data_IF_860927675852
#
_entry.id   IF_860927675852
#
_cell.length_a   1.000
_cell.length_b   1.000
_cell.length_c   1.000
_cell.angle_alpha   90.00
_cell.angle_beta   90.00
_cell.angle_gamma   90.00
#
_symmetry.space_group_name_H-M   'P 1'
#
loop_
_entity.id
_entity.type
_entity.pdbx_description
1 polymer ?
#
# COMPACT_ATOMS: atom_id res chain seq x y z
N UNK A 1 18.07 -46.38 40.66
CA UNK A 1 19.96 -45.68 40.90
C UNK A 1 19.87 -44.37 39.78
N UNK A 2 20.44 -43.56 40.21
CA UNK A 2 20.98 -42.09 39.46
C UNK A 2 22.16 -42.98 37.98
N UNK A 3 21.48 -42.40 37.02
CA UNK A 3 23.10 -42.05 36.17
C UNK A 3 22.85 -40.74 35.60
N UNK A 4 24.06 -39.95 35.71
CA UNK A 4 24.50 -39.14 36.26
C UNK A 4 24.77 -39.46 34.52
N UNK A 5 25.05 -38.12 33.81
CA UNK A 5 26.14 -37.58 32.17
C UNK A 5 25.76 -35.78 32.36
N UNK A 6 27.08 -35.46 32.71
CA UNK A 6 27.95 -34.86 32.05
C UNK A 6 27.37 -33.45 31.72
N UNK A 7 27.90 -32.33 31.81
CA UNK A 7 27.54 -30.78 31.36
C UNK A 7 28.60 -30.88 30.18
N UNK A 8 27.50 -30.03 29.58
CA UNK A 8 28.69 -29.33 28.05
C UNK A 8 28.20 -27.56 28.70
N UNK A 9 29.63 -27.24 28.51
CA UNK A 9 29.81 -25.42 28.93
C UNK A 9 29.28 -25.09 26.89
N UNK A 10 27.68 -24.82 27.28
CA UNK A 10 27.68 -23.58 26.31
C UNK A 10 28.01 -21.98 26.88
N UNK A 11 29.27 -21.76 27.02
CA UNK A 11 29.24 -20.11 27.08
C UNK A 11 28.30 -19.52 26.69
N UNK A 12 26.97 -18.77 27.04
CA UNK A 12 26.30 -17.92 26.04
C UNK A 12 26.79 -16.94 26.44
N UNK A 13 27.57 -16.24 25.50
CA UNK A 13 27.46 -14.82 25.27
C UNK A 13 26.96 -13.89 25.55
N UNK A 14 26.27 -13.82 26.43
CA UNK A 14 25.35 -12.67 26.87
C UNK A 14 25.42 -11.67 26.23
N UNK A 15 24.49 -11.07 24.98
CA UNK A 15 24.81 -9.62 24.64
C UNK A 15 24.94 -8.52 25.91
N UNK A 16 26.12 -8.09 25.80
CA UNK A 16 25.63 -6.75 26.71
C UNK A 16 24.51 -6.37 26.71
N UNK A 17 24.05 -6.65 27.64
CA UNK A 17 22.89 -5.57 28.51
C UNK A 17 23.05 -4.41 29.10
N UNK A 18 22.43 -3.65 27.62
CA UNK A 18 22.78 -2.05 27.54
C UNK A 18 21.94 -1.70 29.22
N UNK A 19 22.89 -1.12 30.39
CA UNK A 19 22.21 -0.25 31.43
C UNK A 19 21.08 0.63 30.79
N UNK A 20 19.71 0.60 31.42
CA UNK A 20 18.43 1.54 30.91
C UNK A 20 19.17 2.33 31.07
N UNK A 21 18.53 4.04 30.00
CA UNK A 21 19.04 5.41 30.16
C UNK A 21 18.34 5.73 31.70
N UNK A 22 19.92 6.51 32.25
CA UNK A 22 19.18 7.13 32.93
C UNK A 22 18.29 7.98 32.91
N UNK A 23 17.33 8.07 33.27
CA UNK A 23 16.02 8.82 33.44
C UNK A 23 16.60 10.34 34.23
N UNK A 24 17.74 10.52 34.55
CA UNK A 24 18.30 11.78 35.47
C UNK A 24 19.05 12.61 34.82
N UNK A 25 20.07 11.78 33.33
CA UNK A 25 20.96 12.45 33.11
C UNK A 25 20.28 13.78 32.65
N UNK A 26 21.19 15.30 31.66
CA UNK A 26 20.67 15.66 30.98
C UNK A 26 19.94 15.24 29.39
N UNK A 27 19.36 16.00 28.99
CA UNK A 27 18.40 16.10 27.61
C UNK A 27 19.60 16.17 26.71
N UNK A 28 20.40 17.03 26.83
CA UNK A 28 21.78 16.89 25.99
C UNK A 28 22.49 15.73 25.45
N UNK A 29 22.55 14.88 26.87
CA UNK A 29 23.45 13.85 27.41
C UNK A 29 22.64 12.47 26.55
N UNK A 30 21.20 12.36 27.40
CA UNK A 30 20.75 11.36 26.40
C UNK A 30 20.10 11.10 24.76
N UNK A 31 20.37 12.44 24.13
CA UNK A 31 20.55 12.75 23.00
C UNK A 31 21.69 12.54 22.22
N UNK A 32 22.55 12.80 22.93
CA UNK A 32 24.42 11.97 22.32
C UNK A 32 24.12 10.82 22.25
N UNK A 33 24.00 10.05 23.72
CA UNK A 33 23.77 8.59 23.28
C UNK A 33 22.87 7.90 22.00
N UNK A 34 21.62 8.49 22.43
CA UNK A 34 20.51 8.04 21.22
C UNK A 34 21.20 8.67 19.60
N UNK A 35 21.42 9.61 19.76
CA UNK A 35 22.80 9.28 17.70
C UNK A 35 23.61 8.34 18.01
N UNK A 36 24.62 8.31 19.20
CA UNK A 36 25.54 6.96 18.91
C UNK A 36 25.36 6.24 18.82
N UNK A 37 24.73 5.38 19.09
CA UNK A 37 23.36 4.51 18.96
C UNK A 37 22.95 4.01 18.03
N UNK A 38 22.67 5.11 17.44
CA UNK A 38 21.94 5.41 15.82
C UNK A 38 22.96 5.16 14.83
N UNK A 39 24.22 5.92 15.16
CA UNK A 39 25.44 5.48 13.97
C UNK A 39 26.14 4.31 14.04
N UNK A 40 25.44 3.68 14.97
CA UNK A 40 26.40 1.58 15.11
C UNK A 40 24.75 1.06 14.21
N UNK A 41 23.79 1.49 14.45
CA UNK A 41 22.39 1.36 13.50
C UNK A 41 22.82 1.38 12.09
N UNK A 42 23.31 2.65 11.24
CA UNK A 42 23.30 2.59 10.45
C UNK A 42 24.47 2.31 9.50
N UNK A 43 25.68 1.93 10.74
CA UNK A 43 26.69 1.31 10.22
C UNK A 43 26.34 -0.66 9.86
N UNK A 44 25.93 -0.93 11.01
CA UNK A 44 25.24 -2.36 10.82
C UNK A 44 24.67 -2.80 9.25
N UNK A 45 23.37 -1.58 9.43
CA UNK A 45 22.64 -1.43 7.98
C UNK A 45 23.61 -1.33 6.77
N UNK A 46 24.61 -0.25 6.96
CA UNK A 46 25.60 0.10 5.70
C UNK A 46 25.99 -1.60 5.00
N UNK A 47 26.55 -2.49 6.01
CA UNK A 47 27.51 -3.05 5.61
C UNK A 47 26.76 -4.62 5.45
N UNK A 48 25.62 -4.42 6.38
CA UNK A 48 24.99 -6.27 5.96
C UNK A 48 23.24 -5.91 5.25
N UNK A 49 23.17 -5.13 4.81
CA UNK A 49 21.81 -4.96 4.15
C UNK A 49 21.66 -4.36 3.06
N UNK A 50 22.55 -4.81 2.32
CA UNK A 50 23.02 -4.46 0.99
C UNK A 50 22.35 -5.04 -0.03
N UNK A 51 21.29 -4.51 -1.11
CA UNK A 51 20.51 -5.01 -2.16
C UNK A 51 21.24 -5.84 -3.26
N UNK A 52 22.19 -6.66 -3.03
CA UNK A 52 22.47 -7.67 -3.85
C UNK A 52 22.04 -8.55 -3.60
N UNK A 53 21.10 -8.76 -5.04
CA UNK A 53 20.87 -9.60 -6.27
C UNK A 53 18.93 -9.54 -6.69
N UNK A 54 18.84 -8.88 -7.85
CA UNK A 54 17.99 -9.12 -8.61
C UNK A 54 16.36 -9.35 -8.28
N UNK A 55 16.03 -9.23 -6.82
CA UNK A 55 14.41 -9.87 -5.96
C UNK A 55 14.73 -9.18 -4.93
N UNK A 56 13.82 -8.40 -5.05
CA UNK A 56 13.46 -8.09 -3.66
C UNK A 56 12.99 -8.94 -2.81
N UNK A 57 14.30 -9.21 -1.73
CA UNK A 57 13.46 -10.71 -0.74
C UNK A 57 12.76 -9.67 -0.12
N UNK A 58 11.39 -10.27 -0.31
CA UNK A 58 10.66 -10.12 0.71
C UNK A 58 10.58 -10.52 2.29
N UNK A 59 12.17 -11.02 2.21
CA UNK A 59 12.67 -11.78 3.46
C UNK A 59 13.86 -11.11 3.81
N UNK A 60 14.21 -9.61 3.88
CA UNK A 60 15.16 -8.94 4.24
C UNK A 60 15.64 -9.32 5.65
N UNK A 61 16.86 -9.79 5.52
CA UNK A 61 17.86 -10.08 7.35
C UNK A 61 16.87 -9.27 8.61
N UNK A 62 15.76 -10.10 9.44
CA UNK A 62 15.05 -9.58 9.75
C UNK A 62 15.74 -8.14 10.90
N UNK A 63 17.03 -8.24 11.10
CA UNK A 63 17.28 -6.95 11.83
C UNK A 63 17.69 -5.61 11.28
N UNK A 64 17.98 -5.87 9.31
CA UNK A 64 17.67 -4.75 8.81
C UNK A 64 16.40 -4.03 8.98
N UNK A 65 14.89 -4.53 8.96
CA UNK A 65 13.74 -4.78 8.63
C UNK A 65 13.55 -3.74 9.93
N UNK A 66 13.97 -4.47 11.36
CA UNK A 66 13.94 -3.79 12.51
C UNK A 66 14.77 -2.18 12.60
N UNK A 67 15.40 -2.40 12.40
CA UNK A 67 16.39 -0.81 12.00
C UNK A 67 15.79 0.19 11.30
N UNK A 68 14.92 -0.32 10.39
CA UNK A 68 14.60 0.64 9.40
C UNK A 68 12.82 0.98 10.24
N UNK A 69 12.11 -0.16 11.18
CA UNK A 69 10.95 -0.04 11.59
C UNK A 69 11.29 1.24 13.03
N UNK A 70 12.42 1.21 13.88
CA UNK A 70 12.96 2.17 14.68
C UNK A 70 13.15 3.30 13.79
N UNK A 71 13.53 3.05 12.66
CA UNK A 71 13.87 4.72 12.01
C UNK A 71 12.26 5.36 11.28
N UNK A 72 11.61 4.54 11.03
CA UNK A 72 9.98 4.94 10.78
C UNK A 72 8.95 5.54 11.86
N UNK A 73 9.61 4.68 13.18
CA UNK A 73 8.60 5.28 14.32
C UNK A 73 9.29 6.57 15.20
N UNK A 74 10.77 6.96 15.06
CA UNK A 74 11.41 8.11 15.36
C UNK A 74 12.19 8.96 14.34
N UNK A 75 11.21 9.25 13.28
CA UNK A 75 12.10 9.41 12.10
C UNK A 75 12.43 10.98 12.25
N UNK A 76 11.74 11.54 13.19
CA UNK A 76 12.46 12.83 13.54
C UNK A 76 13.49 13.24 14.24
N UNK A 77 13.37 12.64 15.17
CA UNK A 77 14.48 12.95 16.20
C UNK A 77 15.56 11.93 15.72
N UNK A 78 15.43 11.05 14.53
CA UNK A 78 16.93 10.42 14.78
C UNK A 78 17.46 11.07 13.00
N UNK A 79 16.68 11.42 12.36
CA UNK A 79 17.29 12.43 11.28
C UNK A 79 18.09 13.59 11.70
N UNK A 80 17.46 14.13 12.91
CA UNK A 80 17.76 15.30 13.47
C UNK A 80 19.70 14.94 13.66
N UNK A 81 19.84 13.41 14.39
CA UNK A 81 20.93 12.75 14.46
C UNK A 81 21.84 12.63 13.36
N UNK A 82 21.23 12.48 12.26
CA UNK A 82 21.91 12.18 10.69
C UNK A 82 22.70 13.90 10.44
N UNK A 83 21.89 14.95 10.63
CA UNK A 83 21.85 15.71 10.08
C UNK A 83 22.77 16.99 10.97
N UNK A 84 23.04 16.44 12.31
CA UNK A 84 24.69 16.64 13.35
C UNK A 84 25.88 15.85 12.76
N UNK A 85 25.52 14.96 12.15
CA UNK A 85 26.93 14.46 11.58
C UNK A 85 28.17 15.32 11.03
N UNK A 86 28.66 15.41 11.51
CA UNK A 86 30.11 15.84 9.73
C UNK A 86 30.27 15.41 8.60
N UNK A 87 30.00 16.23 7.29
CA UNK A 87 29.64 16.15 6.28
C UNK A 87 30.53 14.71 6.06
N UNK A 88 31.87 15.32 5.95
CA UNK A 88 33.44 14.27 5.32
C UNK A 88 33.13 13.19 6.59
N UNK A 89 32.33 12.55 7.17
CA UNK A 89 32.63 11.60 8.30
C UNK A 89 32.12 10.54 7.63
N UNK A 90 32.99 9.31 8.34
CA UNK A 90 32.19 7.82 7.68
C UNK A 90 31.40 7.63 8.37
N UNK A 91 30.20 7.89 9.25
CA UNK A 91 29.79 7.97 9.53
C UNK A 91 28.07 8.87 9.26
N UNK A 92 28.62 10.28 8.63
CA UNK A 92 27.51 10.63 7.58
C UNK A 92 27.74 9.74 6.29
N UNK A 93 28.39 9.31 5.60
CA UNK A 93 28.49 8.00 4.26
C UNK A 93 27.64 6.93 4.99
N UNK A 94 27.66 6.45 6.12
CA UNK A 94 26.66 4.75 6.51
C UNK A 94 25.46 5.42 6.85
N UNK A 95 25.21 7.02 7.35
CA UNK A 95 23.87 7.24 7.43
C UNK A 95 23.50 7.84 6.10
N UNK A 96 23.76 8.22 5.38
CA UNK A 96 23.39 8.44 3.93
C UNK A 96 23.03 7.06 3.15
N UNK A 97 23.74 5.99 3.27
CA UNK A 97 23.37 4.61 2.75
C UNK A 97 22.56 4.09 3.56
N UNK A 98 22.25 3.96 4.94
CA UNK A 98 20.79 4.05 5.73
C UNK A 98 19.70 4.57 5.08
N UNK A 99 19.88 5.97 4.52
CA UNK A 99 18.52 6.64 4.53
C UNK A 99 18.06 5.90 3.04
N UNK A 100 19.15 6.16 2.09
CA UNK A 100 18.76 5.21 0.82
C UNK A 100 18.02 4.14 1.31
N UNK A 101 18.40 3.12 1.98
CA UNK A 101 18.01 1.99 2.18
C UNK A 101 16.51 1.25 2.82
N UNK A 102 16.17 2.75 3.55
CA UNK A 102 14.98 2.99 4.26
C UNK A 102 14.47 3.55 3.29
N UNK A 103 14.63 4.21 2.52
CA UNK A 103 13.49 4.75 1.53
C UNK A 103 13.21 3.49 0.39
N UNK A 104 14.09 2.96 0.08
CA UNK A 104 13.45 1.75 -0.93
C UNK A 104 12.99 0.88 -0.20
N UNK A 105 12.95 0.45 0.82
CA UNK A 105 12.30 -0.73 2.33
C UNK A 105 10.85 0.08 2.15
N UNK A 106 10.68 1.38 2.54
CA UNK A 106 9.54 2.07 2.80
C UNK A 106 8.99 1.95 1.74
N UNK A 107 9.30 2.27 0.27
CA UNK A 107 8.42 2.19 -0.61
C UNK A 107 7.65 0.36 -1.25
N UNK A 108 8.79 -0.22 -0.86
CA UNK A 108 8.36 -1.40 -0.98
C UNK A 108 7.24 -1.72 0.28
N UNK A 109 7.49 -1.27 1.20
CA UNK A 109 6.42 -2.02 2.35
C UNK A 109 5.30 -1.00 2.12
N UNK A 110 5.18 0.04 1.60
CA UNK A 110 4.12 1.00 1.62
C UNK A 110 3.33 0.03 0.40
N UNK A 111 3.82 -0.08 -0.63
CA UNK A 111 2.96 -1.46 -1.35
C UNK A 111 2.36 -2.90 -0.93
N UNK A 112 3.07 -3.33 -0.18
CA UNK A 112 3.01 -4.34 0.47
C UNK A 112 1.57 -4.09 1.41
N UNK A 113 1.73 -3.13 2.18
CA UNK A 113 0.70 -2.62 2.84
C UNK A 113 -0.58 -2.09 2.18
N UNK A 114 -0.72 -1.17 0.90
CA UNK A 114 -1.69 -0.92 0.27
C UNK A 114 -2.04 -2.54 -0.12
N UNK A 115 -1.33 -3.11 -0.77
CA UNK A 115 -1.83 -4.34 -1.28
C UNK A 115 -2.91 -5.61 -0.61
N UNK A 116 -2.41 -5.36 0.39
CA UNK A 116 -2.99 -6.28 1.69
C UNK A 116 -4.31 -5.44 2.30
N UNK A 117 -3.98 -4.11 2.44
CA UNK A 117 -5.44 -3.28 2.96
C UNK A 117 -6.54 -4.11 1.33
N UNK A 118 -5.74 -3.49 0.14
CA UNK A 118 -7.05 -3.41 -0.84
C UNK A 118 -7.56 -5.58 -1.01
N UNK A 119 -6.33 -6.06 -0.81
CA UNK A 119 -6.74 -7.69 -1.05
C UNK A 119 -7.92 -7.80 0.54
N UNK A 120 -7.81 -7.18 1.24
CA UNK A 120 -8.72 -7.67 2.78
C UNK A 120 -9.75 -6.75 2.47
N UNK A 121 -9.80 -5.35 1.80
CA UNK A 121 -11.00 -4.48 1.57
C UNK A 121 -11.96 -5.57 0.54
N UNK A 122 -10.89 -5.66 -0.64
CA UNK A 122 -12.22 -6.64 -1.45
C UNK A 122 -12.28 -7.81 -1.34
N UNK A 123 -12.44 -8.69 -0.51
CA UNK A 123 -12.59 -9.64 0.25
C UNK A 123 -13.91 -9.28 0.90
N UNK A 124 -13.60 -8.47 2.51
CA UNK A 124 -14.93 -8.18 2.93
C UNK A 124 -15.79 -7.31 3.10
N UNK A 125 -15.47 -6.04 1.69
CA UNK A 125 -16.09 -4.95 1.76
C UNK A 125 -17.32 -5.07 0.41
N UNK A 126 -16.67 -5.86 -0.32
CA UNK A 126 -17.39 -6.42 -1.57
C UNK A 126 -18.22 -7.94 -2.11
N UNK A 127 -19.19 -7.82 -3.62
CA UNK A 127 -20.18 -8.99 -3.61
C UNK A 127 -20.88 -9.47 -2.69
N UNK A 128 -20.93 -10.55 -2.64
CA UNK A 128 -21.98 -11.16 -1.41
C UNK A 128 -21.60 -11.20 -0.33
N UNK A 129 -20.42 -10.61 0.52
CA UNK A 129 -20.23 -10.26 1.43
C UNK A 129 -20.63 -8.46 1.79
N UNK A 130 -20.67 -7.67 0.77
CA UNK A 130 -21.28 -6.29 1.11
C UNK A 130 -22.98 -6.37 1.02
N UNK A 131 -23.57 -7.36 0.79
CA UNK A 131 -25.21 -7.48 0.59
C UNK A 131 -25.92 -7.36 1.99
N UNK A 132 -25.52 -6.97 3.01
CA UNK A 132 -26.34 -6.40 4.13
C UNK A 132 -26.70 -5.23 3.84
N UNK A 133 -28.09 -4.91 4.29
CA UNK A 133 -28.84 -3.30 4.31
C UNK A 133 -28.32 -2.74 4.92
N UNK A 134 -27.17 -2.16 4.26
CA UNK A 134 -26.29 -1.05 6.04
C UNK A 134 -27.09 0.34 5.51
N UNK A 135 -27.50 0.42 6.46
CA UNK A 135 -27.76 2.17 6.91
C UNK A 135 -26.21 2.85 7.13
N UNK A 136 -26.54 4.19 6.94
CA UNK A 136 -25.52 5.27 7.51
C UNK A 136 -25.00 4.47 9.07
N UNK A 137 -25.83 4.11 9.83
CA UNK A 137 -25.40 4.11 11.48
C UNK A 137 -25.39 2.38 11.60
N UNK A 138 -24.50 1.53 10.23
CA UNK A 138 -24.96 0.32 10.60
C UNK A 138 -23.44 -0.26 9.35
N UNK A 139 -22.47 0.94 9.08
CA UNK A 139 -21.59 0.37 7.72
C UNK A 139 -20.81 0.03 8.67
N UNK A 140 -19.90 -1.27 8.51
CA UNK A 140 -18.68 -1.84 9.27
C UNK A 140 -17.37 -0.15 9.09
N UNK A 141 -17.17 -0.20 10.19
CA UNK A 141 -16.12 1.07 10.38
C UNK A 141 -14.79 1.00 9.44
N UNK A 142 -14.18 -0.23 9.38
CA UNK A 142 -12.98 -0.70 8.13
C UNK A 142 -13.05 -0.28 7.30
N UNK A 143 -14.44 -0.90 6.42
CA UNK A 143 -14.47 -0.98 5.05
C UNK A 143 -14.51 0.64 4.49
N UNK A 144 -15.69 1.70 5.62
CA UNK A 144 -15.33 3.21 5.29
C UNK A 144 -14.31 3.90 5.78
N UNK A 145 -13.52 3.93 6.33
CA UNK A 145 -12.19 3.74 6.53
C UNK A 145 -10.99 3.37 5.60
N UNK A 146 -10.82 2.58 5.10
CA UNK A 146 -10.44 2.24 4.01
C UNK A 146 -10.66 2.73 2.68
N UNK A 147 -11.74 2.86 2.34
CA UNK A 147 -12.50 3.30 1.09
C UNK A 147 -12.47 4.89 1.00
N UNK A 148 -12.39 5.95 2.29
CA UNK A 148 -12.36 7.04 2.81
C UNK A 148 -10.67 7.24 2.27
N UNK A 149 -9.81 6.42 2.82
CA UNK A 149 -8.39 6.75 2.56
C UNK A 149 -8.05 6.33 0.79
N UNK A 150 -8.95 5.69 0.36
CA UNK A 150 -8.79 5.64 -1.26
C UNK A 150 -8.85 6.78 -1.68
N UNK A 151 -10.05 6.85 -1.51
CA UNK A 151 -10.27 8.30 -2.13
C UNK A 151 -9.47 9.29 -2.01
N UNK A 152 -8.62 10.02 -1.41
CA UNK A 152 -7.68 10.40 -0.95
C UNK A 152 -6.55 10.48 -1.81
N UNK A 153 -5.70 8.83 -2.06
CA UNK A 153 -4.53 9.16 -1.80
C UNK A 153 -4.33 7.66 -3.13
N UNK A 154 -5.25 6.69 -3.95
CA UNK A 154 -5.39 6.04 -4.68
C UNK A 154 -4.83 6.26 -5.77
N UNK A 155 -4.56 7.48 -6.10
CA UNK A 155 -3.93 7.99 -7.82
C UNK A 155 -2.64 7.62 -7.57
N UNK A 156 -2.00 8.14 -6.70
CA UNK A 156 -0.30 8.00 -6.23
C UNK A 156 0.00 6.94 -5.58
N UNK A 157 -0.54 6.39 -4.91
CA UNK A 157 -0.64 4.99 -4.55
C UNK A 157 -0.56 3.63 -5.89
N UNK A 158 -1.25 3.97 -6.76
CA UNK A 158 -1.91 3.32 -8.12
C UNK A 158 -0.56 3.35 -9.12
N UNK A 159 0.14 4.68 -9.24
CA UNK A 159 1.21 4.83 -9.83
C UNK A 159 2.68 4.59 -9.01
N UNK A 160 2.52 4.54 -7.95
CA UNK A 160 3.81 4.07 -6.75
C UNK A 160 3.73 2.25 -7.00
N UNK A 161 2.63 1.78 -7.07
CA UNK A 161 2.52 0.59 -6.38
C UNK A 161 2.20 -0.64 -7.12
N UNK A 162 1.24 -0.11 -8.78
CA UNK A 162 0.53 -0.79 -9.42
C UNK A 162 -0.54 -1.94 -9.06
N UNK A 163 -1.61 -2.26 -10.29
CA UNK A 163 -2.61 -2.52 -9.49
C UNK A 163 -2.02 -3.69 -9.43
N UNK A 164 -3.18 -4.73 -8.45
CA UNK A 164 -3.57 -5.87 -7.85
C UNK A 164 -4.26 -6.68 -8.98
N UNK A 165 -4.71 -8.05 -8.93
CA UNK A 165 -5.57 -8.73 -9.00
C UNK A 165 -7.05 -8.40 -8.13
N UNK A 166 -6.91 -7.85 -6.94
CA UNK A 166 -7.92 -7.44 -6.53
C UNK A 166 -8.78 -6.33 -6.62
N UNK A 167 -8.16 -5.20 -7.21
CA UNK A 167 -8.67 -4.11 -7.79
C UNK A 167 -10.06 -4.11 -8.18
N UNK A 168 -10.24 -4.88 -9.13
CA UNK A 168 -11.92 -5.01 -9.44
C UNK A 168 -13.09 -5.44 -8.33
N UNK A 169 -12.48 -6.25 -7.74
CA UNK A 169 -13.40 -6.55 -6.78
C UNK A 169 -13.31 -5.24 -5.44
N UNK A 170 -12.25 -4.47 -5.21
CA UNK A 170 -12.38 -3.50 -4.22
C UNK A 170 -12.58 -2.45 -4.92
N UNK A 171 -12.84 -2.19 -6.45
CA UNK A 171 -13.62 -0.69 -6.89
C UNK A 171 -14.99 -1.06 -6.74
N UNK A 172 -15.33 -2.15 -6.88
CA UNK A 172 -17.09 -2.56 -6.58
C UNK A 172 -17.27 -2.06 -5.36
N UNK A 173 -16.64 -2.63 -4.52
CA UNK A 173 -16.96 -2.11 -2.70
C UNK A 173 -17.01 -0.87 -2.63
N UNK A 174 -15.38 0.17 -3.59
CA UNK A 174 -15.42 1.45 -3.25
C UNK A 174 -16.52 2.40 -3.48
N UNK A 175 -17.61 2.05 -4.69
CA UNK A 175 -18.41 2.33 -5.50
C UNK A 175 -19.52 2.40 -4.17
N UNK A 176 -19.81 1.86 -3.86
CA UNK A 176 -20.81 1.41 -2.72
C UNK A 176 -20.77 1.95 -1.23
N UNK A 177 -19.58 2.48 -1.33
CA UNK A 177 -19.53 3.18 0.25
C UNK A 177 -19.23 4.70 0.09
N UNK A 178 -18.43 4.70 -1.09
CA UNK A 178 -17.90 6.31 -1.21
C UNK A 178 -17.82 6.84 -2.42
N UNK A 179 -17.79 6.15 -3.16
CA UNK A 179 -18.21 6.86 -4.87
C UNK A 179 -19.19 7.61 -5.15
N UNK A 180 -18.89 8.47 -6.21
CA UNK A 180 -19.50 9.57 -6.44
C UNK A 180 -21.07 8.74 -7.47
N UNK A 181 -22.56 9.43 -7.31
CA UNK A 181 -23.32 9.10 -7.99
C UNK A 181 -23.12 8.67 -9.25
N UNK A 182 -22.29 9.28 -10.03
CA UNK A 182 -21.70 9.07 -10.93
C UNK A 182 -21.18 7.97 -11.56
N UNK A 183 -19.86 7.60 -10.34
CA UNK A 183 -19.68 6.46 -10.61
C UNK A 183 -20.35 5.07 -10.46
N UNK A 184 -21.29 5.71 -9.41
CA UNK A 184 -22.03 3.97 -8.80
C UNK A 184 -23.05 4.05 -9.93
N UNK A 185 -23.63 4.67 -10.90
CA UNK A 185 -24.03 4.65 -12.41
C UNK A 185 -22.92 3.68 -13.39
N UNK A 186 -21.89 4.62 -13.40
CA UNK A 186 -21.32 4.22 -14.58
C UNK A 186 -20.73 2.32 -14.09
N UNK A 187 -20.33 2.26 -13.23
CA UNK A 187 -20.24 0.65 -12.48
C UNK A 187 -20.98 0.05 -13.05
N UNK A 188 -22.52 0.38 -12.99
CA UNK A 188 -23.47 -0.50 -12.90
C UNK A 188 -23.79 -0.64 -14.23
N UNK A 189 -23.65 0.02 -15.06
CA UNK A 189 -23.79 0.27 -16.57
C UNK A 189 -23.12 -0.36 -17.62
N UNK A 190 -21.65 -0.09 -16.39
CA UNK A 190 -20.36 -1.49 -17.30
C UNK A 190 -20.49 -3.07 -17.49
N UNK A 191 -21.27 -3.31 -15.91
CA UNK A 191 -22.06 -4.28 -15.77
C UNK A 191 -22.93 -5.20 -16.43
N UNK A 192 -24.22 -4.28 -16.57
CA UNK A 192 -25.28 -4.08 -17.24
C UNK A 192 -25.04 -4.94 -18.79
N UNK A 193 -23.57 -3.54 -19.14
CA UNK A 193 -23.51 -4.10 -20.70
C UNK A 193 -22.80 -4.99 -21.03
N UNK A 194 -21.98 -5.73 -19.80
CA UNK A 194 -21.47 -7.35 -19.92
C UNK A 194 -22.28 -8.09 -20.29
N UNK A 195 -23.21 -8.07 -19.03
CA UNK A 195 -23.90 -9.03 -18.86
C UNK A 195 -25.23 -9.17 -20.11
N UNK A 196 -25.18 -8.23 -20.88
CA UNK A 196 -26.38 -7.82 -22.05
C UNK A 196 -25.44 -7.87 -23.15
N UNK A 197 -24.18 -8.30 -23.31
CA UNK A 197 -22.97 -8.24 -24.40
C UNK A 197 -22.72 -6.83 -25.35
N UNK A 198 -23.18 -5.98 -25.08
CA UNK A 198 -23.49 -4.63 -25.30
C UNK A 198 -21.70 -4.36 -26.04
N UNK A 199 -20.65 -5.18 -25.77
CA UNK A 199 -19.60 -5.20 -27.39
C UNK A 199 -19.70 -5.91 -28.53
N UNK A 200 -20.96 -6.62 -28.58
CA UNK A 200 -21.27 -7.44 -29.57
C UNK A 200 -21.85 -6.33 -30.84
N UNK A 201 -20.93 -6.25 -32.03
CA UNK A 201 -21.74 -5.55 -32.99
C UNK A 201 -23.34 -5.06 -32.97
N UNK A 202 -23.81 -5.81 -33.51
CA UNK A 202 -24.69 -6.12 -33.69
C UNK A 202 -26.25 -5.52 -32.65
N UNK A 203 -25.71 -5.67 -31.03
CA UNK A 203 -26.11 -5.30 -29.92
C UNK A 203 -25.77 -3.99 -29.66
N UNK A 204 -24.53 -3.63 -30.51
CA UNK A 204 -24.01 -2.20 -30.03
C UNK A 204 -24.56 -1.02 -31.15
N UNK A 205 -24.71 -1.41 -32.16
CA UNK A 205 -25.58 -0.66 -33.27
C UNK A 205 -27.01 -0.86 -33.58
N UNK A 206 -27.30 -1.72 -32.82
CA UNK A 206 -29.11 -1.50 -32.87
C UNK A 206 -29.91 -2.47 -31.55
N UNK A 207 -28.93 -2.33 -30.92
CA UNK A 207 -29.71 -2.65 -29.32
C UNK A 207 -30.13 -1.25 -28.20
N UNK A 208 -31.19 -1.17 -28.46
CA UNK A 208 -31.63 0.28 -28.07
C UNK A 208 -31.45 0.27 -26.59
N UNK A 209 -30.91 -0.39 -25.49
CA UNK A 209 -30.61 -0.47 -24.20
C UNK A 209 -28.62 -0.02 -24.26
N UNK A 210 -28.08 -0.71 -25.30
CA UNK A 210 -26.65 -0.50 -25.42
C UNK A 210 -26.43 0.83 -25.45
N UNK A 211 -26.97 1.54 -26.44
CA UNK A 211 -27.26 2.76 -27.06
C UNK A 211 -27.51 4.02 -26.18
N UNK A 212 -28.50 3.44 -25.19
CA UNK A 212 -29.10 4.13 -23.96
C UNK A 212 -27.53 4.60 -22.75
N UNK A 213 -26.77 3.83 -22.94
CA UNK A 213 -25.97 3.21 -21.72
C UNK A 213 -24.52 4.01 -22.45
N UNK A 214 -24.48 3.70 -23.60
CA UNK A 214 -23.53 4.64 -24.83
C UNK A 214 -23.35 6.20 -24.18
N UNK A 215 -25.28 6.54 -24.62
CA UNK A 215 -25.09 8.17 -24.35
C UNK A 215 -25.10 8.65 -23.38
N UNK A 216 -25.63 7.93 -22.77
CA UNK A 216 -25.04 8.29 -21.13
C UNK A 216 -23.46 8.82 -20.73
N UNK A 217 -23.07 7.45 -21.07
CA UNK A 217 -21.47 7.85 -20.92
C UNK A 217 -20.86 8.77 -21.77
N UNK A 218 -21.17 9.26 -22.53
CA UNK A 218 -20.86 10.17 -24.02
C UNK A 218 -21.16 11.64 -23.09
N UNK A 219 -22.11 11.76 -22.23
CA UNK A 219 -22.26 13.35 -21.75
C UNK A 219 -21.93 13.08 -20.80
N UNK A 220 -21.37 12.36 -19.85
CA UNK A 220 -20.97 12.22 -18.52
C UNK A 220 -19.20 11.74 -18.82
N UNK A 221 -18.67 12.03 -19.75
CA UNK A 221 -17.66 11.13 -20.51
C UNK A 221 -16.16 11.66 -19.68
N UNK A 222 -16.16 13.34 -19.59
CA UNK A 222 -14.88 14.00 -18.30
C UNK A 222 -15.15 13.65 -17.21
N UNK A 223 -16.81 13.41 -16.71
CA UNK A 223 -16.66 13.42 -14.89
C UNK A 223 -16.58 11.79 -14.31
N UNK A 224 -16.21 10.91 -15.60
CA UNK A 224 -16.48 9.24 -15.19
C UNK A 224 -14.95 9.12 -15.50
N UNK A 225 -13.96 9.84 -17.04
CA UNK A 225 -12.61 9.47 -16.92
C UNK A 225 -11.60 10.23 -15.63
N UNK A 226 -12.28 11.34 -15.30
CA UNK A 226 -11.59 12.14 -14.10
C UNK A 226 -11.74 11.14 -12.73
N UNK A 227 -12.86 11.21 -12.80
CA UNK A 227 -13.18 10.70 -11.07
C UNK A 227 -13.78 9.26 -10.87
N UNK A 228 -14.23 8.32 -12.44
CA UNK A 228 -13.82 6.93 -12.02
C UNK A 228 -13.01 6.22 -12.27
N UNK A 229 -12.72 4.94 -11.95
CA UNK A 229 -11.80 4.38 -12.53
C UNK A 229 -11.94 3.28 -13.52
N UNK A 230 -11.23 2.60 -14.74
CA UNK A 230 -11.51 1.71 -15.75
C UNK A 230 -11.33 0.46 -15.08
N UNK A 231 -12.79 -0.68 -14.86
CA UNK A 231 -12.03 -2.25 -14.83
C UNK A 231 -12.08 -3.21 -15.82
N UNK A 232 -11.25 -4.29 -16.10
CA UNK A 232 -11.03 -5.15 -16.92
C UNK A 232 -12.27 -5.55 -17.68
N UNK A 233 -13.47 -5.54 -16.95
CA UNK A 233 -14.84 -5.77 -17.43
C UNK A 233 -15.41 -4.46 -18.22
N UNK A 234 -14.60 -3.51 -18.19
CA UNK A 234 -14.93 -2.34 -19.09
C UNK A 234 -15.21 -2.44 -20.43
N UNK A 235 -14.39 -3.67 -20.84
CA UNK A 235 -13.89 -3.64 -22.30
C UNK A 235 -14.85 -3.85 -23.03
N UNK A 236 -15.65 -4.87 -23.33
CA UNK A 236 -16.49 -4.81 -23.93
C UNK A 236 -17.66 -3.89 -24.06
N UNK A 237 -17.75 -2.88 -22.69
CA UNK A 237 -18.70 -1.93 -22.98
C UNK A 237 -17.83 -0.71 -23.94
N UNK A 238 -16.44 -0.53 -23.68
CA UNK A 238 -15.98 0.19 -24.56
C UNK A 238 -15.62 0.11 -26.20
N UNK A 239 -15.58 -1.68 -26.05
CA UNK A 239 -15.44 -1.38 -27.73
C UNK A 239 -17.34 -1.71 -28.22
N UNK A 240 -18.20 -1.37 -27.33
CA UNK A 240 -19.59 -1.82 -28.26
C UNK A 240 -19.48 0.22 -28.59
N UNK A 241 -19.16 1.26 -27.46
CA UNK A 241 -19.40 2.35 -27.51
C UNK A 241 -18.30 3.13 -28.57
N UNK A 242 -17.27 2.56 -29.01
CA UNK A 242 -16.94 3.20 -30.30
C UNK A 242 -16.62 2.47 -31.55
N UNK A 243 -17.91 1.39 -31.22
CA UNK A 243 -19.01 1.13 -32.71
C UNK A 243 -19.84 1.97 -33.28
N UNK A 244 -20.39 2.64 -31.92
CA UNK A 244 -21.92 2.90 -31.34
C UNK A 244 -21.28 4.36 -32.35
N UNK A 245 -19.96 5.09 -31.46
CA UNK A 245 -19.54 6.56 -31.98
C UNK A 245 -19.23 6.63 -33.29
N UNK A 246 -18.79 5.61 -33.79
CA UNK A 246 -18.18 5.97 -35.62
C UNK A 246 -19.38 5.97 -35.84
N UNK A 247 -19.01 7.33 -36.73
CA UNK A 247 -19.71 7.52 -38.00
C UNK A 247 -20.00 6.78 -38.98
N UNK A 248 -20.83 6.29 -39.53
CA UNK A 248 -21.42 5.64 -40.98
C UNK A 248 -21.09 6.72 -42.03
#
# INVERSE_FOLDING_TARGET
MRLSFSQSLHHSVVPPRLPPPSARAPLRLQMQDLCSNFVIICDFVSQNCAPDAKTPSQDGNGKCIESFTLFYQHNHTLSSCIQELPADSTEKAQALVFLQLYSDWQQANVCKLFHTTEARAARECSGANAHRPWKQTTWPLYCHEVFTMYNSTRHELDELCERTPNSEAFWEGYVDYVGSKTCKRYYDMVREARERGCGDKEKALHGTECQEMFRWYAEKKEEVETDCYELKISKPFYRGFYMWKKPN
#
